data_IF_802471063148
#
_entry.id   IF_802471063148
#
_cell.length_a   1.000
_cell.length_b   1.000
_cell.length_c   1.000
_cell.angle_alpha   90.00
_cell.angle_beta   90.00
_cell.angle_gamma   90.00
#
_symmetry.space_group_name_H-M   'P 1'
#
loop_
_entity.id
_entity.type
_entity.pdbx_description
1 polymer ?
#
# COMPACT_ATOMS: atom_id res chain seq x y z
N UNK A 1 38.92 -2.79 -25.63
CA UNK A 1 37.32 -1.74 -25.72
C UNK A 1 36.42 -2.78 -25.22
N UNK A 2 36.13 -3.37 -24.27
CA UNK A 2 34.82 -3.96 -24.02
C UNK A 2 34.66 -4.47 -23.28
N UNK A 3 34.08 -3.56 -22.50
CA UNK A 3 33.30 -3.52 -20.92
C UNK A 3 32.31 -3.01 -20.32
N UNK A 4 31.06 -2.36 -21.25
CA UNK A 4 30.36 -1.26 -20.67
C UNK A 4 28.74 -1.64 -20.76
N UNK A 5 28.56 -3.04 -21.73
CA UNK A 5 27.02 -2.99 -21.88
C UNK A 5 26.31 -4.03 -20.70
N UNK A 6 26.65 -4.57 -19.45
CA UNK A 6 26.56 -5.88 -19.16
C UNK A 6 25.85 -4.29 -17.51
N UNK A 7 25.74 -3.31 -17.33
CA UNK A 7 25.17 -2.70 -16.41
C UNK A 7 23.58 -2.19 -16.19
N UNK A 8 23.42 -1.93 -17.70
CA UNK A 8 21.66 -1.66 -18.12
C UNK A 8 20.77 -2.47 -17.59
N UNK A 9 21.17 -3.78 -17.83
CA UNK A 9 19.95 -4.71 -18.47
C UNK A 9 19.47 -5.62 -16.93
N UNK A 10 20.52 -5.07 -15.66
CA UNK A 10 20.02 -5.59 -14.43
C UNK A 10 18.72 -4.53 -13.98
N UNK A 11 18.59 -3.20 -14.40
CA UNK A 11 17.33 -2.30 -14.08
C UNK A 11 16.30 -2.99 -14.50
N UNK A 12 16.22 -2.83 -15.98
CA UNK A 12 14.81 -3.21 -16.54
C UNK A 12 13.96 -4.61 -15.98
N UNK A 13 15.33 -5.26 -15.92
CA UNK A 13 14.56 -6.79 -15.38
C UNK A 13 13.77 -6.18 -14.13
N UNK A 14 14.39 -6.02 -13.01
CA UNK A 14 13.85 -5.09 -11.49
C UNK A 14 12.46 -4.58 -11.93
N UNK A 15 12.61 -3.58 -12.49
CA UNK A 15 11.51 -2.74 -12.57
C UNK A 15 10.50 -3.70 -13.24
N UNK A 16 10.24 -4.47 -14.07
CA UNK A 16 9.41 -5.10 -14.11
C UNK A 16 8.41 -6.12 -13.53
N UNK A 17 9.77 -6.67 -12.61
CA UNK A 17 9.29 -8.03 -11.68
C UNK A 17 8.75 -6.67 -10.62
N UNK A 18 9.09 -5.74 -10.52
CA UNK A 18 8.29 -4.93 -9.48
C UNK A 18 6.79 -4.64 -9.72
N UNK A 19 6.72 -5.20 -10.66
CA UNK A 19 4.71 -4.89 -11.23
C UNK A 19 4.06 -6.32 -10.67
N UNK A 20 5.26 -7.35 -10.48
CA UNK A 20 4.19 -8.18 -10.20
C UNK A 20 4.55 -9.05 -9.37
N UNK A 21 5.52 -9.13 -8.48
CA UNK A 21 5.99 -9.61 -7.28
C UNK A 21 5.82 -8.82 -5.91
N UNK A 22 5.26 -9.33 -5.25
CA UNK A 22 5.14 -9.35 -3.95
C UNK A 22 5.92 -9.36 -3.38
N UNK A 23 7.01 -8.01 -3.21
CA UNK A 23 8.02 -7.99 -2.04
C UNK A 23 7.09 -7.74 -1.06
N UNK A 24 7.65 -8.85 -0.17
CA UNK A 24 7.61 -8.39 1.56
C UNK A 24 7.99 -7.71 1.80
N UNK A 25 7.29 -6.81 2.22
CA UNK A 25 8.08 -5.37 3.38
C UNK A 25 8.41 -5.94 4.38
N UNK A 26 10.02 -5.77 4.70
CA UNK A 26 10.68 -6.45 5.74
C UNK A 26 9.81 -7.13 6.94
N UNK A 27 10.71 -8.44 7.29
CA UNK A 27 9.84 -9.47 8.39
C UNK A 27 9.57 -8.18 9.36
N UNK A 28 10.41 -7.59 9.90
CA UNK A 28 10.40 -6.91 11.00
C UNK A 28 8.93 -5.79 11.17
N UNK A 29 8.18 -5.17 10.24
CA UNK A 29 7.31 -4.44 9.90
C UNK A 29 6.37 -5.55 9.86
N UNK A 30 5.78 -6.49 9.41
CA UNK A 30 5.03 -7.50 9.84
C UNK A 30 5.20 -8.42 11.08
N UNK A 31 5.96 -8.31 11.78
CA UNK A 31 6.34 -8.74 13.20
C UNK A 31 5.95 -7.87 13.85
N UNK A 32 6.12 -6.48 14.09
CA UNK A 32 5.71 -5.81 14.68
C UNK A 32 4.02 -5.30 14.59
N UNK A 33 3.15 -5.43 13.13
CA UNK A 33 1.89 -5.39 13.13
C UNK A 33 1.21 -6.37 13.68
N UNK A 34 1.95 -7.54 13.88
CA UNK A 34 1.57 -8.83 14.90
C UNK A 34 1.54 -8.77 16.26
N UNK A 35 2.36 -8.05 16.37
CA UNK A 35 2.03 -7.85 18.16
C UNK A 35 0.57 -6.69 18.53
N UNK A 36 0.26 -6.33 17.80
CA UNK A 36 -1.33 -5.70 17.90
C UNK A 36 -2.25 -6.82 17.85
N UNK A 37 -2.16 -7.48 17.65
CA UNK A 37 -3.49 -8.84 17.35
C UNK A 37 -4.10 -8.40 16.21
N UNK A 38 -3.66 -7.86 15.17
CA UNK A 38 -4.17 -7.94 13.69
C UNK A 38 -4.67 -9.29 13.38
N UNK A 39 -5.04 -9.55 12.44
CA UNK A 39 -5.53 -10.76 11.49
C UNK A 39 -4.86 -10.42 10.23
N UNK A 40 -3.68 -10.79 10.26
CA UNK A 40 -2.57 -10.27 8.77
C UNK A 40 -1.81 -11.98 9.03
N UNK A 41 -2.33 -12.34 7.40
CA UNK A 41 -1.49 -13.56 6.72
C UNK A 41 -1.04 -13.63 5.35
N UNK A 42 0.07 -14.23 5.42
CA UNK A 42 0.91 -14.21 4.10
C UNK A 42 -0.37 -15.05 3.11
N UNK A 43 -1.03 -14.42 2.46
CA UNK A 43 -1.66 -15.66 1.38
C UNK A 43 -0.97 -16.03 0.68
N UNK A 44 -0.77 -17.50 0.18
CA UNK A 44 -0.42 -17.93 -0.77
C UNK A 44 -0.86 -17.92 -2.01
N UNK A 45 -0.31 -17.99 -3.38
CA UNK A 45 -1.03 -17.71 -4.45
C UNK A 45 -2.46 -18.37 -5.00
N UNK A 46 -2.10 -19.81 -4.41
CA UNK A 46 -3.38 -20.78 -4.01
C UNK A 46 -4.27 -20.43 -3.61
N UNK A 47 -4.27 -19.93 -1.96
CA UNK A 47 -5.09 -18.78 -0.87
C UNK A 47 -5.67 -17.92 -1.87
N UNK A 48 -4.79 -16.84 -2.83
CA UNK A 48 -5.70 -15.87 -3.04
C UNK A 48 -6.55 -16.05 -3.92
N UNK A 49 -6.26 -16.88 -4.76
CA UNK A 49 -7.45 -18.01 -5.69
C UNK A 49 -8.53 -18.15 -5.17
N UNK A 50 -8.70 -18.83 -4.12
CA UNK A 50 -9.88 -18.96 -3.64
C UNK A 50 -10.58 -17.89 -2.75
N UNK A 51 -9.83 -16.82 -2.20
CA UNK A 51 -10.17 -15.74 -1.62
C UNK A 51 -11.33 -15.42 -1.97
N UNK A 52 -12.09 -14.86 -1.01
CA UNK A 52 -13.26 -14.35 -1.41
C UNK A 52 -13.95 -12.60 -1.93
N UNK A 53 -12.56 -11.98 -0.79
CA UNK A 53 -12.54 -10.78 -0.99
C UNK A 53 -11.71 -10.62 -2.42
N UNK A 54 -11.67 -9.78 -3.70
CA UNK A 54 -10.75 -9.26 -4.64
C UNK A 54 -10.64 -7.93 -4.59
N UNK A 55 -10.86 -7.26 -3.29
CA UNK A 55 -10.87 -5.61 -3.14
C UNK A 55 -9.58 -5.55 -1.92
N UNK A 56 -9.16 -3.92 -2.45
CA UNK A 56 -8.33 -3.46 -1.76
C UNK A 56 -8.74 -2.06 -1.17
N UNK A 57 -8.53 -1.66 0.41
CA UNK A 57 -8.67 -0.42 0.69
C UNK A 57 -7.57 0.45 1.01
N UNK A 58 -7.55 1.18 0.44
CA UNK A 58 -6.43 2.31 0.55
C UNK A 58 -6.85 3.33 1.94
N UNK A 59 -5.87 3.75 2.70
CA UNK A 59 -6.38 4.26 3.77
C UNK A 59 -5.42 5.74 3.85
N UNK A 60 -5.94 6.79 3.49
CA UNK A 60 -4.72 7.94 3.23
C UNK A 60 -5.13 8.79 4.24
N UNK A 61 -3.92 9.45 4.88
CA UNK A 61 -3.90 10.64 6.04
C UNK A 61 -3.60 12.11 5.41
N UNK A 62 -2.95 11.76 4.25
CA UNK A 62 -2.77 13.19 3.41
C UNK A 62 -3.46 13.15 1.86
N UNK A 63 -3.61 13.89 1.04
CA UNK A 63 -4.25 14.15 -0.39
C UNK A 63 -2.97 13.49 -1.30
N UNK A 64 -3.51 12.45 -2.03
CA UNK A 64 -2.69 12.06 -3.41
C UNK A 64 -3.49 13.24 -4.36
N UNK A 65 -2.65 12.74 -5.32
CA UNK A 65 -2.96 13.41 -6.77
C UNK A 65 -4.41 14.05 -7.17
N UNK A 66 -5.24 12.65 -7.25
CA UNK A 66 -6.64 12.32 -7.92
C UNK A 66 -7.20 13.04 -6.50
N UNK A 67 -7.35 13.09 -5.59
CA UNK A 67 -8.23 13.94 -4.52
C UNK A 67 -7.50 15.71 -4.30
N UNK A 68 -6.13 15.64 -4.37
CA UNK A 68 -5.71 17.28 -4.57
C UNK A 68 -6.29 17.92 -5.50
N UNK A 69 -6.90 17.22 -6.88
CA UNK A 69 -6.76 18.02 -8.65
C UNK A 69 -8.70 18.30 -7.93
N UNK A 70 -9.26 17.31 -7.27
CA UNK A 70 -10.73 17.27 -7.44
C UNK A 70 -11.20 17.99 -6.23
N UNK A 71 -10.34 18.37 -5.16
CA UNK A 71 -10.66 18.98 -4.05
C UNK A 71 -9.31 20.62 -4.61
N UNK A 72 -8.97 20.80 -5.80
CA UNK A 72 -8.16 22.05 -5.54
C UNK A 72 -7.34 22.31 -4.38
N UNK A 73 -6.58 21.52 -4.09
CA UNK A 73 -6.05 21.58 -3.14
C UNK A 73 -4.52 20.92 -2.68
N UNK A 74 -3.45 21.50 -2.40
CA UNK A 74 -1.83 20.82 -2.43
C UNK A 74 -1.90 19.58 -2.21
N UNK A 75 -0.91 18.46 -2.80
CA UNK A 75 -0.69 17.27 -3.21
C UNK A 75 -0.06 16.80 -1.64
N UNK A 76 -0.12 16.25 -1.44
CA UNK A 76 0.52 15.63 0.63
C UNK A 76 0.07 16.38 1.45
N UNK A 77 -1.63 17.21 1.35
CA UNK A 77 -2.06 18.13 2.49
C UNK A 77 -2.76 17.27 3.26
N UNK A 78 -2.29 17.28 4.76
CA UNK A 78 -2.69 16.44 5.56
C UNK A 78 -4.12 16.78 5.71
N UNK A 79 -4.79 15.48 5.52
CA UNK A 79 -6.41 15.66 6.15
C UNK A 79 -6.61 15.33 7.67
N UNK A 80 -7.48 16.07 7.93
CA UNK A 80 -8.33 16.23 9.17
C UNK A 80 -8.35 15.00 10.25
N UNK A 81 -8.84 14.01 9.21
CA UNK A 81 -8.96 12.53 9.59
C UNK A 81 -8.60 11.31 8.77
N UNK A 82 -8.54 10.67 8.58
CA UNK A 82 -7.95 9.57 7.31
C UNK A 82 -9.25 9.05 6.63
N UNK A 83 -9.53 9.19 5.07
CA UNK A 83 -10.02 8.93 4.39
C UNK A 83 -10.08 7.33 4.15
N UNK A 84 -11.07 7.04 3.52
CA UNK A 84 -10.54 5.58 3.08
C UNK A 84 -11.20 5.46 1.37
N UNK A 85 -10.29 4.52 0.64
CA UNK A 85 -11.06 4.76 -1.05
C UNK A 85 -10.29 2.73 -1.35
N UNK A 86 -11.88 2.39 -1.61
CA UNK A 86 -12.04 0.87 -2.28
C UNK A 86 -11.13 0.95 -4.14
N UNK A 87 -9.93 0.17 -3.93
CA UNK A 87 -9.01 -0.13 -4.76
C UNK A 87 -9.98 -1.44 -5.55
N UNK A 88 -9.72 -1.25 -7.09
CA UNK A 88 -10.17 -2.94 -7.47
C UNK A 88 -9.07 -2.72 -8.86
N UNK A 89 -9.61 -4.14 -9.31
CA UNK A 89 -8.08 -4.34 -10.56
C UNK A 89 -7.06 -4.94 -10.20
N UNK A 90 -6.05 -5.66 -10.75
CA UNK A 90 -5.02 -6.35 -11.14
C UNK A 90 -3.96 -6.05 -10.48
N UNK A 91 -3.90 -3.92 -10.68
CA UNK A 91 -2.92 -3.57 -10.17
C UNK A 91 -3.51 -2.67 -8.83
N UNK A 92 -4.62 -3.14 -8.68
CA UNK A 92 -5.18 -1.91 -7.20
C UNK A 92 -5.29 -0.77 -7.39
N UNK A 93 -5.62 0.10 -9.13
CA UNK A 93 -5.05 1.49 -9.38
C UNK A 93 -6.87 2.13 -9.50
N UNK A 94 -7.75 1.26 -9.60
CA UNK A 94 -9.15 1.98 -9.70
C UNK A 94 -9.68 1.99 -8.91
N UNK A 95 -10.44 3.23 -8.45
CA UNK A 95 -11.21 3.78 -7.28
C UNK A 95 -12.44 3.37 -7.71
N UNK A 96 -13.36 2.50 -6.84
CA UNK A 96 -14.60 2.40 -7.29
C UNK A 96 -15.32 2.76 -5.82
N UNK A 97 -16.93 3.27 -5.95
CA UNK A 97 -17.77 3.63 -4.93
C UNK A 97 -17.87 2.23 -4.29
N UNK A 98 -18.89 1.95 -2.93
CA UNK A 98 -18.67 1.26 -2.21
C UNK A 98 -20.13 0.37 -1.99
N UNK A 99 -21.09 1.11 -3.30
CA UNK A 99 -22.21 0.31 -3.54
C UNK A 99 -21.71 -0.36 -5.09
N UNK A 100 -20.58 -0.68 -5.36
CA UNK A 100 -20.28 -1.16 -6.81
C UNK A 100 -19.83 -2.72 -6.04
N UNK A 101 -19.06 -2.78 -4.72
CA UNK A 101 -18.62 -4.39 -4.57
C UNK A 101 -20.36 -4.86 -3.85
N UNK A 102 -21.48 -4.46 -3.32
CA UNK A 102 -22.48 -5.42 -3.26
C UNK A 102 -23.38 -5.50 -4.67
N UNK A 103 -23.36 -4.67 -5.37
CA UNK A 103 -24.07 -4.96 -6.81
C UNK A 103 -23.57 -6.19 -7.47
N UNK A 104 -22.25 -6.36 -7.27
CA UNK A 104 -21.24 -7.52 -8.35
C UNK A 104 -21.09 -8.53 -7.46
N UNK A 105 -21.44 -7.98 -6.13
CA UNK A 105 -21.34 -9.54 -5.37
C UNK A 105 -19.54 -9.60 -4.72
N UNK A 106 -19.05 -8.89 -5.11
CA UNK A 106 -17.55 -8.67 -4.08
C UNK A 106 -17.43 -8.86 -2.91
N UNK A 107 -18.18 -8.17 -2.17
CA UNK A 107 -18.22 -8.39 -1.02
C UNK A 107 -19.69 -7.93 -0.38
N UNK A 108 -20.29 -8.24 1.06
CA UNK A 108 -21.25 -8.31 1.90
C UNK A 108 -21.33 -6.85 2.69
N UNK A 109 -22.14 -6.28 3.13
CA UNK A 109 -22.13 -4.68 3.94
C UNK A 109 -21.21 -4.98 4.99
N UNK A 110 -21.32 -6.60 5.59
CA UNK A 110 -20.83 -6.85 7.12
C UNK A 110 -18.58 -6.97 6.66
N UNK A 111 -18.50 -7.88 5.93
CA UNK A 111 -17.31 -8.30 5.44
C UNK A 111 -16.47 -6.76 5.23
N UNK A 112 -17.24 -5.83 4.47
CA UNK A 112 -16.70 -4.00 4.11
C UNK A 112 -16.43 -3.71 5.01
N UNK A 113 -17.49 -3.84 6.61
CA UNK A 113 -17.25 -3.02 7.46
C UNK A 113 -16.01 -3.74 8.33
N UNK A 114 -16.02 -4.82 8.65
CA UNK A 114 -15.01 -5.71 9.05
C UNK A 114 -13.39 -5.05 8.35
N UNK A 115 -13.59 -5.27 7.11
CA UNK A 115 -12.12 -4.82 6.28
C UNK A 115 -11.99 -3.40 6.99
N UNK A 116 -12.96 -2.38 7.00
CA UNK A 116 -12.50 -0.83 7.03
C UNK A 116 -11.99 -0.88 8.18
N UNK A 117 -12.85 -1.83 9.39
CA UNK A 117 -12.16 -1.40 10.85
C UNK A 117 -10.58 -1.90 10.97
N UNK A 118 -10.54 -2.91 9.97
CA UNK A 118 -9.20 -3.51 9.96
C UNK A 118 -8.21 -2.60 9.10
N UNK A 119 -8.28 -1.88 8.51
CA UNK A 119 -7.61 -0.82 7.66
C UNK A 119 -7.35 0.34 8.69
N UNK A 120 -8.55 0.68 9.01
CA UNK A 120 -8.17 1.62 9.57
C UNK A 120 -7.24 1.39 11.34
N UNK A 121 -6.97 0.12 11.96
CA UNK A 121 -6.65 -0.48 13.13
C UNK A 121 -5.10 -0.26 12.57
N UNK A 122 -4.58 -0.96 11.31
CA UNK A 122 -3.37 -1.14 10.64
C UNK A 122 -3.36 0.35 9.89
N UNK A 123 -3.24 1.26 9.42
CA UNK A 123 -3.59 2.46 9.83
C UNK A 123 -2.51 3.46 10.79
N UNK A 124 -3.32 3.33 11.56
CA UNK A 124 -3.23 3.90 13.65
C UNK A 124 -2.22 3.27 13.79
N UNK A 125 -1.51 1.71 13.24
CA UNK A 125 -0.57 1.24 13.66
C UNK A 125 0.99 2.00 13.42
N UNK A 126 0.28 1.71 11.73
CA UNK A 126 1.48 2.28 11.13
C UNK A 126 2.07 3.55 10.86
N UNK A 127 0.89 4.45 11.40
CA UNK A 127 1.16 5.51 11.73
C UNK A 127 2.29 6.30 13.02
N UNK A 128 1.75 5.10 13.96
CA UNK A 128 2.91 5.16 15.08
C UNK A 128 3.78 4.90 14.81
N UNK A 129 4.10 4.06 14.05
CA UNK A 129 5.76 3.14 13.35
C UNK A 129 6.43 4.03 12.68
N UNK A 130 5.29 5.42 11.76
CA UNK A 130 6.42 5.96 11.16
C UNK A 130 6.70 7.34 11.93
N UNK A 131 5.76 7.65 12.85
CA UNK A 131 5.87 8.76 13.33
C UNK A 131 6.98 9.02 14.46
N UNK A 132 7.44 7.62 15.29
CA UNK A 132 8.53 7.38 16.17
C UNK A 132 9.82 7.51 15.65
N UNK A 133 9.92 7.64 13.79
CA UNK A 133 11.07 7.16 12.89
C UNK A 133 10.99 8.40 12.01
N UNK A 134 10.41 9.77 12.53
CA UNK A 134 10.26 11.09 12.34
C UNK A 134 9.79 11.13 11.05
N UNK A 135 8.72 10.03 10.22
CA UNK A 135 8.40 9.99 9.03
C UNK A 135 7.16 9.95 9.56
N UNK A 136 5.92 10.80 8.64
CA UNK A 136 4.56 10.20 7.94
C UNK A 136 3.92 9.37 7.42
N UNK A 137 3.24 8.54 7.69
CA UNK A 137 2.48 7.74 6.68
C UNK A 137 1.47 8.44 5.97
N UNK A 138 1.64 8.80 4.39
CA UNK A 138 0.92 9.60 3.70
C UNK A 138 -0.39 8.40 3.51
N UNK A 139 0.05 7.06 2.91
CA UNK A 139 -1.63 6.09 2.91
C UNK A 139 -1.01 4.79 3.36
N UNK A 140 -1.76 3.82 3.20
CA UNK A 140 -1.92 2.39 3.66
C UNK A 140 -2.63 1.97 2.10
N UNK A 141 -2.30 0.72 2.06
CA UNK A 141 -3.61 0.06 0.72
C UNK A 141 -2.89 -1.15 1.22
N UNK A 142 -4.49 -2.24 1.88
CA UNK A 142 -4.28 -3.79 1.95
C UNK A 142 -5.27 -4.00 1.12
N UNK A 143 -4.95 -5.51 1.11
CA UNK A 143 -5.83 -6.89 0.59
C UNK A 143 -6.62 -7.26 1.51
N UNK A 144 -8.07 -7.85 1.64
CA UNK A 144 -8.58 -8.79 2.33
C UNK A 144 -9.35 -9.89 1.85
N UNK A 145 -9.11 -11.22 2.71
CA UNK A 145 -9.28 -12.03 2.47
C UNK A 145 -10.72 -12.56 3.77
N UNK A 146 -11.36 -13.40 2.96
CA UNK A 146 -11.94 -14.28 3.81
C UNK A 146 -11.85 -15.31 4.22
N UNK A 147 -10.82 -15.99 5.34
CA UNK A 147 -10.77 -16.94 5.99
C UNK A 147 -11.49 -17.94 6.98
N UNK A 148 -12.13 -18.36 7.26
CA UNK A 148 -12.70 -19.47 7.95
C UNK A 148 -14.16 -18.71 8.89
N UNK A 149 -14.99 -18.01 7.92
CA UNK A 149 -15.67 -16.64 7.92
C UNK A 149 -15.13 -15.43 9.02
N UNK A 150 -14.10 -15.35 8.97
CA UNK A 150 -13.22 -14.21 9.52
C UNK A 150 -12.48 -13.34 8.36
N UNK A 151 -12.33 -11.92 8.30
CA UNK A 151 -11.85 -11.14 7.17
C UNK A 151 -10.12 -11.29 8.03
N UNK A 152 -9.53 -11.19 7.07
CA UNK A 152 -7.86 -10.84 7.42
C UNK A 152 -7.32 -10.12 6.38
N UNK A 153 -6.54 -9.12 7.33
CA UNK A 153 -5.44 -8.22 6.02
C UNK A 153 -4.78 -9.42 5.25
N UNK A 154 -4.60 -9.57 4.25
CA UNK A 154 -3.33 -9.78 3.12
C UNK A 154 -2.19 -9.33 3.46
N UNK A 155 -1.02 -10.34 4.15
CA UNK A 155 -0.31 -9.59 4.46
C UNK A 155 1.19 -8.97 3.62
N UNK A 156 0.90 -9.36 2.06
CA UNK A 156 1.79 -9.22 1.01
C UNK A 156 1.31 -7.96 0.93
N UNK A 157 2.26 -7.14 1.52
CA UNK A 157 2.31 -5.70 1.16
C UNK A 157 3.61 -5.60 0.07
N UNK A 158 3.15 -4.27 -0.75
CA UNK A 158 4.22 -4.02 -1.81
C UNK A 158 4.63 -2.82 -1.48
N UNK A 159 6.03 -2.31 -1.23
CA UNK A 159 6.38 -1.24 -1.47
C UNK A 159 5.27 -0.10 -1.58
N UNK A 160 4.73 -0.13 -2.66
CA UNK A 160 3.48 0.82 -3.66
C UNK A 160 2.15 0.94 -2.29
N UNK A 161 2.67 -0.10 -1.33
CA UNK A 161 1.15 0.02 -0.68
C UNK A 161 1.37 0.36 0.46
N UNK A 162 2.22 1.05 1.24
CA UNK A 162 2.91 1.99 2.22
C UNK A 162 3.66 3.54 1.68
N UNK A 163 3.15 4.51 2.18
CA UNK A 163 3.74 5.50 1.45
C UNK A 163 4.14 6.93 2.62
N UNK A 164 4.99 6.71 2.57
CA UNK A 164 5.92 7.40 3.58
C UNK A 164 6.78 8.91 2.78
N UNK A 165 6.47 9.91 4.08
CA UNK A 165 7.26 11.07 3.75
C UNK A 165 7.84 11.61 4.83
N UNK A 166 8.92 11.95 4.57
CA UNK A 166 10.06 12.25 5.45
C UNK A 166 10.55 13.99 5.20
N UNK A 167 10.27 14.94 5.92
CA UNK A 167 11.06 16.41 6.19
C UNK A 167 12.04 16.09 5.43
N UNK A 168 13.04 15.76 5.58
CA UNK A 168 14.21 16.38 4.36
C UNK A 168 14.53 14.58 3.64
N UNK A 169 13.52 14.40 2.58
CA UNK A 169 13.55 13.22 1.62
C UNK A 169 14.05 14.02 -0.01
N UNK A 170 14.78 13.74 -0.64
CA UNK A 170 14.54 13.61 -1.94
C UNK A 170 13.58 14.76 -3.14
N UNK A 171 13.90 15.03 -3.49
CA UNK A 171 13.09 15.63 -4.85
C UNK A 171 12.54 14.26 -5.07
N UNK A 172 13.01 13.41 -6.26
CA UNK A 172 12.90 12.14 -6.16
C UNK A 172 11.93 11.17 -5.98
N UNK A 173 12.10 11.38 -4.42
CA UNK A 173 11.13 10.68 -3.71
C UNK A 173 10.02 10.85 -3.82
N UNK A 174 9.68 12.48 -3.50
CA UNK A 174 8.77 13.36 -3.23
C UNK A 174 7.73 13.32 -4.75
N UNK A 175 8.56 13.12 -5.62
CA UNK A 175 8.01 13.12 -7.25
C UNK A 175 7.44 11.60 -7.43
N UNK A 176 8.05 10.38 -6.77
CA UNK A 176 7.62 9.34 -6.51
C UNK A 176 6.15 9.27 -5.99
N UNK A 177 6.13 10.02 -4.53
CA UNK A 177 4.47 9.80 -4.06
C UNK A 177 3.89 10.59 -4.80
N UNK A 178 3.85 11.38 -5.36
CA UNK A 178 2.85 12.17 -5.87
C UNK A 178 2.73 11.68 -7.45
N UNK A 179 3.37 11.46 -7.95
CA UNK A 179 2.94 11.51 -9.51
C UNK A 179 3.13 9.76 -9.57
N UNK A 180 4.07 9.04 -8.68
CA UNK A 180 4.18 7.11 -8.68
C UNK A 180 4.78 6.74 -10.24
N UNK A 181 6.03 7.84 -10.38
CA UNK A 181 7.20 7.54 -11.66
C UNK A 181 8.06 6.35 -11.19
N UNK A 182 7.80 5.25 -11.98
CA UNK A 182 8.65 4.19 -12.16
C UNK A 182 10.13 4.32 -12.27
N UNK A 183 10.63 5.17 -12.55
CA UNK A 183 12.08 5.42 -12.65
C UNK A 183 12.40 6.10 -10.97
N UNK A 184 11.27 6.42 -10.44
CA UNK A 184 11.84 7.00 -9.17
C UNK A 184 11.49 6.33 -7.70
N UNK A 185 11.29 4.54 -8.25
CA UNK A 185 10.80 3.69 -7.60
C UNK A 185 11.87 3.17 -6.33
N UNK A 186 12.76 2.94 -7.21
CA UNK A 186 14.24 2.75 -6.32
C UNK A 186 14.35 3.18 -5.50
N UNK A 187 14.70 4.59 -5.70
CA UNK A 187 15.11 5.47 -4.67
C UNK A 187 14.14 5.53 -3.23
N UNK A 188 12.92 5.60 -3.53
CA UNK A 188 11.97 5.50 -2.47
C UNK A 188 11.88 3.99 -1.96
N UNK A 189 12.39 2.23 -2.47
CA UNK A 189 12.78 1.04 -2.10
C UNK A 189 13.61 1.43 -1.10
N UNK A 190 14.66 2.57 -1.48
CA UNK A 190 16.34 2.28 -0.30
C UNK A 190 15.64 3.08 0.39
N UNK A 191 14.90 3.91 0.41
CA UNK A 191 14.96 5.09 1.38
C UNK A 191 13.69 4.21 2.59
N UNK A 192 12.67 3.65 2.37
CA UNK A 192 12.09 2.91 3.34
C UNK A 192 12.62 2.18 3.68
N UNK A 193 13.51 1.19 2.91
CA UNK A 193 14.33 -0.20 3.64
C UNK A 193 15.18 0.44 4.75
N UNK A 194 15.53 1.80 4.71
CA UNK A 194 16.33 2.31 5.34
C UNK A 194 15.49 2.73 6.56
N UNK A 195 14.60 2.94 6.72
CA UNK A 195 13.81 3.18 8.19
C UNK A 195 12.84 1.96 8.50
N UNK A 196 12.81 1.19 7.83
CA UNK A 196 12.45 -0.56 8.48
C UNK A 196 13.67 -0.83 8.95
N UNK A 197 14.77 -0.65 8.89
CA UNK A 197 16.27 -1.10 9.31
C UNK A 197 16.22 -0.31 10.43
#
# INVERSE_FOLDING_TARGET
>A
MENDSKKSGISKKRVANLRGNSLIISPQLFDYIKEFNLPVSPVTEQEKASAALKFRLKVANSLDLYLAEVLKSEVLKPLKTPGHYILAGEGGDRVIPESLLYSTGLSIPEEFRAASKLAYKLNAILRSFFKRRGCDLISVSAGFVSMEDKIVINGGFRYSDIMVSHPGQSRRIKDYLIYGKPEDAGNYIKFLNKILD
#
